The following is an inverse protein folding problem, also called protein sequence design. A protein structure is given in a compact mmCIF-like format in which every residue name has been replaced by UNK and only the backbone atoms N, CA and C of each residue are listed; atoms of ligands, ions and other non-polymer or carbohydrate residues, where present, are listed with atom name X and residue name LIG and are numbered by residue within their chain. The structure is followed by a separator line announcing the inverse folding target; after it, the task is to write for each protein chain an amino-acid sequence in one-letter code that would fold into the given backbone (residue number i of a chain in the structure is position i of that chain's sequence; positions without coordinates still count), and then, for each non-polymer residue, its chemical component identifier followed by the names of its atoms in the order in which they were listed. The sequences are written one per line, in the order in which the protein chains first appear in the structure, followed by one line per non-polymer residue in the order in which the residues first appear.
data_IF_778416395075
#
_entry.id   IF_778416395075
#
_cell.length_a   1.000
_cell.length_b   1.000
_cell.length_c   1.000
_cell.angle_alpha   90.00
_cell.angle_beta   90.00
_cell.angle_gamma   90.00
#
_symmetry.space_group_name_H-M   'P 1'
#
loop_
_entity.id
_entity.type
_entity.pdbx_description
1 polymer ?
#
# COMPACT_ATOMS: atom_id res chain seq x y z
N UNK A 1 1.42 12.50 -9.80
CA UNK A 1 0.21 12.34 -9.43
C UNK A 1 -0.41 13.33 -7.93
N UNK A 2 -0.43 14.64 -8.21
CA UNK A 2 -1.06 15.44 -7.10
C UNK A 2 -2.15 15.64 -6.76
N UNK A 3 -3.07 15.46 -7.51
CA UNK A 3 -4.62 15.16 -7.28
C UNK A 3 -4.56 14.64 -5.90
N UNK A 4 -5.19 15.25 -5.02
CA UNK A 4 -5.69 15.17 -3.61
C UNK A 4 -7.28 15.08 -3.36
N UNK A 5 -7.99 14.35 -2.47
CA UNK A 5 -9.08 14.48 -2.20
C UNK A 5 -8.98 15.22 -0.81
N UNK A 6 -10.04 15.71 0.20
CA UNK A 6 -10.37 15.86 1.47
C UNK A 6 -9.62 15.64 2.31
N UNK A 7 -9.48 14.36 2.53
CA UNK A 7 -8.41 14.03 3.17
C UNK A 7 -7.20 13.02 2.48
N UNK A 8 -6.89 14.28 1.90
CA UNK A 8 -5.29 14.12 1.27
C UNK A 8 -5.34 12.59 0.80
N UNK A 9 -6.03 11.88 0.15
CA UNK A 9 -6.07 10.45 -0.64
C UNK A 9 -5.40 10.80 -2.52
N UNK A 10 -4.51 10.33 -2.42
CA UNK A 10 -4.17 10.71 -3.80
C UNK A 10 -5.09 9.84 -4.75
N UNK A 11 -5.51 9.43 -6.18
CA UNK A 11 -6.07 8.33 -6.55
C UNK A 11 -5.11 6.42 -6.44
N UNK A 12 -3.71 6.89 -5.79
CA UNK A 12 -3.51 5.35 -5.72
C UNK A 12 -4.02 4.75 -4.45
N UNK A 13 -4.29 5.88 -3.99
CA UNK A 13 -4.78 5.91 -1.79
C UNK A 13 -6.33 5.05 -3.16
N UNK A 14 -7.01 5.55 -3.12
CA UNK A 14 -7.88 5.21 -3.74
C UNK A 14 -8.09 3.98 -4.82
N UNK A 15 -7.15 3.74 -5.32
CA UNK A 15 -7.29 2.23 -6.09
C UNK A 15 -7.10 1.29 -5.16
N UNK A 16 -6.24 1.58 -3.86
CA UNK A 16 -5.84 0.66 -2.86
C UNK A 16 -6.76 0.42 -2.34
N UNK A 17 -7.40 1.24 -1.82
CA UNK A 17 -8.71 1.49 -0.95
C UNK A 17 -10.05 -0.03 -1.05
N UNK A 18 -10.07 0.44 -2.62
CA UNK A 18 -11.27 -0.39 -3.40
C UNK A 18 -10.83 -1.93 -4.02
N UNK A 19 -9.42 -1.48 -4.07
CA UNK A 19 -8.69 -3.31 -4.75
C UNK A 19 -8.39 -2.99 -6.08
N UNK A 20 -8.37 -1.70 -6.44
CA UNK A 20 -8.24 -1.68 -8.10
C UNK A 20 -7.03 -1.98 -8.96
N UNK A 21 -6.41 -3.46 -8.89
CA UNK A 21 -5.14 -4.17 -9.11
C UNK A 21 -4.78 -3.21 -10.59
N UNK A 22 -6.22 -3.82 -11.45
CA UNK A 22 -6.07 -3.46 -13.04
C UNK A 22 -5.48 -1.69 -12.76
N UNK A 23 -6.25 -0.80 -12.23
CA UNK A 23 -5.80 0.48 -12.35
C UNK A 23 -4.23 0.94 -11.75
N UNK A 24 -3.85 -0.14 -10.84
CA UNK A 24 -2.19 0.15 -10.31
C UNK A 24 -1.13 -0.35 -11.72
N UNK A 25 -1.83 -1.30 -12.53
CA UNK A 25 -1.00 -2.14 -13.30
C UNK A 25 -0.78 -1.05 -14.37
N UNK A 26 -2.45 -0.94 -14.86
CA UNK A 26 -1.83 -0.24 -15.98
C UNK A 26 -1.16 1.75 -15.74
N UNK A 27 -0.91 2.20 -14.37
CA UNK A 27 -0.68 3.62 -14.13
C UNK A 27 0.93 2.59 -14.19
N UNK A 28 1.19 1.61 -13.81
CA UNK A 28 2.68 1.05 -13.69
C UNK A 28 3.64 1.11 -15.11
N UNK A 29 2.24 0.80 -16.13
CA UNK A 29 2.81 0.42 -17.69
C UNK A 29 2.89 1.79 -18.22
N UNK A 30 1.71 2.74 -18.35
CA UNK A 30 1.53 3.93 -18.85
C UNK A 30 2.81 5.32 -18.23
N UNK A 31 2.83 5.31 -16.69
CA UNK A 31 3.01 6.07 -15.87
C UNK A 31 4.09 5.79 -14.91
N UNK A 32 5.20 5.22 -15.52
CA UNK A 32 6.34 4.27 -13.99
C UNK A 32 6.50 5.43 -13.56
N UNK A 33 7.06 7.01 -13.96
CA UNK A 33 7.35 7.59 -12.78
C UNK A 33 6.69 8.48 -11.67
N UNK A 34 5.42 8.25 -12.47
CA UNK A 34 4.03 8.64 -11.87
C UNK A 34 3.68 8.21 -10.51
N UNK A 35 3.56 6.34 -10.98
CA UNK A 35 3.74 5.60 -10.09
C UNK A 35 4.92 5.74 -8.66
N UNK A 36 5.57 5.48 -9.46
CA UNK A 36 7.18 5.46 -8.10
C UNK A 36 6.68 6.85 -7.01
N UNK A 37 6.78 7.90 -7.80
CA UNK A 37 6.34 9.10 -6.68
C UNK A 37 5.16 9.44 -5.95
N UNK A 38 4.11 8.55 -6.81
CA UNK A 38 2.95 8.74 -5.93
C UNK A 38 2.87 6.98 -4.76
N UNK A 39 3.58 6.11 -4.56
CA UNK A 39 3.60 5.25 -3.45
C UNK A 39 3.88 5.47 -2.40
N UNK A 40 4.74 6.36 -1.89
CA UNK A 40 5.12 6.34 -0.59
C UNK A 40 4.54 7.79 -0.51
N UNK A 41 3.46 8.38 -0.94
CA UNK A 41 2.72 9.40 -0.78
C UNK A 41 1.58 8.49 0.35
N UNK A 42 1.43 10.10 1.78
CA UNK A 42 0.68 9.84 2.84
C UNK A 42 -0.94 10.49 2.64
N UNK A 43 -1.59 9.98 3.38
CA UNK A 43 -3.05 10.14 3.23
C UNK A 43 -3.15 11.33 4.76
N UNK A 44 -4.11 11.74 5.24
CA UNK A 44 -4.17 12.64 6.92
C UNK A 44 -3.97 11.64 7.89
N UNK A 45 -3.88 10.46 7.94
CA UNK A 45 -3.58 9.35 9.07
C UNK A 45 -2.16 8.81 8.93
N UNK A 46 -1.86 9.40 7.88
CA UNK A 46 -0.19 8.84 7.10
C UNK A 46 -0.04 7.78 6.97
N UNK A 47 -1.21 7.21 6.82
CA UNK A 47 -1.79 6.05 5.73
C UNK A 47 -0.87 5.99 4.05
N UNK A 48 -0.28 5.40 3.78
CA UNK A 48 0.07 4.59 2.07
C UNK A 48 -0.85 3.95 1.79
N UNK A 49 -0.86 3.75 0.40
CA UNK A 49 -1.39 3.32 -0.57
C UNK A 49 -1.44 1.76 -0.08
N UNK A 50 -0.43 1.59 0.83
CA UNK A 50 -0.02 -0.47 0.69
C UNK A 50 -1.01 -0.44 2.56
N UNK A 51 -0.94 0.74 3.31
CA UNK A 51 -1.61 0.27 4.57
C UNK A 51 -3.33 -0.13 4.13
N UNK A 52 -3.88 0.99 3.22
CA UNK A 52 -5.36 1.02 3.05
C UNK A 52 -5.37 -0.13 2.38
N UNK A 53 -4.25 -1.03 1.35
CA UNK A 53 -4.45 -2.52 0.69
C UNK A 53 -4.27 -3.37 1.82
N UNK A 54 -3.64 -3.35 2.83
CA UNK A 54 -3.75 -3.93 3.73
C UNK A 54 -5.10 -4.16 4.94
N UNK A 55 -5.64 -2.40 5.32
CA UNK A 55 -7.09 -2.46 6.11
C UNK A 55 -7.70 -3.04 5.49
N UNK A 56 -8.11 -3.09 4.16
CA UNK A 56 -9.06 -3.89 3.38
C UNK A 56 -8.98 -5.09 2.62
N UNK A 57 -7.45 -5.76 2.83
CA UNK A 57 -7.36 -7.25 2.84
C UNK A 57 -7.06 -7.67 1.09
N UNK A 58 -6.96 -6.35 0.28
CA UNK A 58 -6.43 -6.57 -0.71
C UNK A 58 -5.16 -6.76 -1.64
N UNK A 59 -4.99 -8.16 -1.06
CA UNK A 59 -3.55 -8.62 -1.33
C UNK A 59 -3.16 -8.46 -2.84
N UNK A 60 -3.49 -8.70 -4.07
CA UNK A 60 -2.97 -8.25 -5.21
C UNK A 60 -2.43 -7.03 -5.41
N UNK A 61 -3.41 -6.12 -5.01
CA UNK A 61 -2.68 -4.45 -4.88
C UNK A 61 -1.47 -4.75 -3.82
N UNK A 62 -1.44 -5.50 -2.51
CA UNK A 62 -0.41 -4.85 -1.88
C UNK A 62 0.81 -5.20 -2.54
N UNK A 63 0.56 -6.58 -3.26
CA UNK A 63 1.65 -7.13 -3.92
C UNK A 63 2.42 -6.35 -5.27
N UNK A 64 1.42 -6.04 -5.78
CA UNK A 64 1.54 -4.58 -6.94
C UNK A 64 2.75 -3.75 -6.46
N UNK A 65 2.02 -2.98 -5.49
CA UNK A 65 2.48 -2.14 -4.52
C UNK A 65 3.94 -2.19 -4.18
N UNK A 66 3.88 -3.36 -3.37
CA UNK A 66 5.62 -3.96 -2.30
C UNK A 66 6.68 -4.35 -4.00
N UNK A 67 6.19 -4.55 -5.50
CA UNK A 67 7.28 -4.75 -6.21
C UNK A 67 7.25 -3.10 -6.57
N UNK A 68 6.50 -1.98 -6.97
CA UNK A 68 6.90 -0.55 -6.99
C UNK A 68 7.86 0.00 -5.80
N UNK A 69 8.10 -0.44 -4.61
CA UNK A 69 8.68 0.10 -3.66
C UNK A 69 8.87 -0.62 -2.66
N UNK A 70 9.59 -2.14 -2.32
CA UNK A 70 9.05 -2.29 -0.97
C UNK A 70 9.72 -2.01 0.36
N UNK A 71 10.22 -0.43 0.33
CA UNK A 71 10.29 0.14 1.41
C UNK A 71 8.82 0.88 1.81
N UNK A 72 7.98 0.93 1.25
CA UNK A 72 6.48 1.16 1.51
C UNK A 72 5.74 0.22 2.83
N UNK A 73 6.59 -1.28 3.08
CA UNK A 73 6.08 -1.80 3.68
C UNK A 73 6.42 -2.08 5.16
N UNK A 74 7.67 -1.02 5.43
CA UNK A 74 8.27 -0.86 6.86
C UNK A 74 7.67 0.94 6.99
N UNK A 75 6.80 1.14 6.47
CA UNK A 75 6.40 2.91 7.05
C UNK A 75 5.62 2.50 8.20
N UNK A 76 5.30 3.56 8.81
CA UNK A 76 4.31 3.64 9.80
C UNK A 76 3.24 4.63 9.50
N UNK A 77 2.12 4.56 9.93
CA UNK A 77 1.02 5.59 9.90
C UNK A 77 1.47 6.34 10.94
N UNK A 78 0.07 6.82 11.34
CA UNK A 78 -0.14 8.35 12.46
C UNK A 78 -0.29 6.75 13.23
N UNK A 79 -0.87 6.32 13.95
CA UNK A 79 -1.02 5.24 14.73
C UNK A 79 0.80 4.27 15.44
N UNK A 80 1.39 4.35 14.43
CA UNK A 80 3.19 3.64 14.85
C UNK A 80 2.74 2.39 14.02
N UNK A 81 1.88 2.07 12.95
CA UNK A 81 1.52 0.37 12.55
C UNK A 81 1.85 0.34 11.40
N UNK A 82 2.35 -0.65 10.76
CA UNK A 82 2.95 -1.11 9.58
C UNK A 82 2.08 -1.66 8.83
N UNK A 83 1.91 -1.64 7.52
CA UNK A 83 1.02 -2.80 6.70
C UNK A 83 0.51 -3.58 7.07
N UNK A 84 1.95 -4.48 7.35
CA UNK A 84 1.33 -5.69 7.66
C UNK A 84 1.17 -5.59 9.45
N UNK A 85 1.10 -5.11 9.89
CA UNK A 85 0.66 -5.17 11.19
C UNK A 85 -0.84 -4.96 11.31
N UNK A 86 -1.59 -3.92 10.32
CA UNK A 86 -2.67 -3.66 10.13
C UNK A 86 -3.43 -5.04 9.23
N UNK A 87 -2.52 -5.44 8.48
CA UNK A 87 -2.93 -6.80 7.85
C UNK A 87 -3.27 -8.17 8.75
N UNK A 88 -2.44 -8.29 9.88
CA UNK A 88 -2.68 -8.94 10.88
C UNK A 88 -3.79 -9.34 12.09
N UNK A 89 -3.66 -7.54 12.00
CA UNK A 89 -4.93 -7.06 13.20
C UNK A 89 -6.27 -7.50 12.17
N UNK A 90 -6.14 -7.39 10.95
CA UNK A 90 -7.43 -7.63 10.25
C UNK A 90 -7.84 -9.12 9.75
N UNK A 91 -6.99 -9.81 10.19
CA UNK A 91 -7.21 -11.23 9.77
C UNK A 91 -6.86 -11.82 8.51
N UNK A 92 -6.53 -11.11 8.02
CA UNK A 92 -5.95 -11.44 6.25
C UNK A 92 -4.81 -12.32 6.46
N UNK A 93 -4.56 -13.45 6.76
CA UNK A 93 -3.52 -14.30 6.54
C UNK A 93 -2.88 -14.48 5.31
N UNK A 94 -3.81 -14.80 4.48
CA UNK A 94 -3.16 -14.80 3.15
C UNK A 94 -2.43 -13.81 2.86
N UNK A 95 -2.69 -12.29 3.10
CA UNK A 95 -1.78 -11.44 2.49
C UNK A 95 -0.58 -11.02 3.75
N UNK A 96 -0.80 -10.91 5.04
CA UNK A 96 0.33 -10.60 6.22
C UNK A 96 1.11 -12.32 5.49
N UNK A 97 1.01 -13.80 4.81
CA UNK A 97 2.08 -14.46 4.57
C UNK A 97 2.65 -13.74 3.29
N UNK A 98 2.12 -13.64 2.45
CA UNK A 98 2.22 -12.16 0.73
C UNK A 98 3.29 -11.53 1.31
N UNK A 99 2.87 -10.77 2.26
CA UNK A 99 4.05 -9.32 2.79
C UNK A 99 5.57 -10.18 3.77
N UNK A 100 4.75 -10.92 4.00
CA UNK A 100 7.01 -11.65 5.07
C UNK A 100 7.43 -12.22 3.81
N UNK A 101 6.91 -12.87 3.02
CA UNK A 101 7.62 -13.67 1.62
C UNK A 101 8.23 -12.10 0.71
N UNK A 102 7.70 -11.34 0.67
CA UNK A 102 7.65 -10.12 -0.67
C UNK A 102 8.96 -9.58 0.46
N UNK A 103 8.64 -9.46 1.25
CA UNK A 103 9.27 -8.26 2.44
C UNK A 103 10.18 -9.13 3.75
N UNK A 104 11.31 -10.11 3.71
CA UNK A 104 11.76 -10.41 4.54
C UNK A 104 11.96 -9.86 6.01
N UNK A 105 12.36 -8.49 5.69
CA UNK A 105 12.82 -7.47 6.96
C UNK A 105 11.63 -7.20 7.79
N UNK A 106 10.31 -7.55 7.41
CA UNK A 106 9.40 -7.45 8.40
C UNK A 106 8.98 -8.65 9.79
N UNK A 107 9.86 -9.68 9.07
CA UNK A 107 9.39 -10.94 10.06
C UNK A 107 10.40 -10.43 11.14
N UNK A 108 11.24 -9.39 11.23
CA UNK A 108 12.43 -9.09 12.52
C UNK A 108 12.03 -8.15 13.59
N UNK A 109 10.66 -7.14 13.45
CA UNK A 109 10.77 -5.94 14.06
C UNK A 109 9.84 -6.47 15.52
#
# INVERSE_FOLDING_TARGET
MKARNKKSETPLHSAAKVGNVDFIRALSQCAPDVVKDAVREIDENKDTALHLAAKHGHGDVARELMKLDPGVANMFNKEGFTPLYIATVGGYTPLAITMLQEAPSLACE
#
